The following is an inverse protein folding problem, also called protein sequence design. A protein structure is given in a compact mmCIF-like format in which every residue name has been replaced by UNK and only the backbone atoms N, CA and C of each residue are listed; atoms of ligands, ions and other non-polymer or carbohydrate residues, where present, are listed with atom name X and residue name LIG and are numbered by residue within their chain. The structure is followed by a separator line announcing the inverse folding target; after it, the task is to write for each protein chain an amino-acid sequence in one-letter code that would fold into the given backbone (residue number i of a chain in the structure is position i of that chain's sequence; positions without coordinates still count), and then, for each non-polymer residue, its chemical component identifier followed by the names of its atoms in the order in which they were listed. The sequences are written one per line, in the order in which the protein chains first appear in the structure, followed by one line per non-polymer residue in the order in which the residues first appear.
data_IF_155391751563
#
_entry.id   IF_155391751563
#
_cell.length_a   1.000
_cell.length_b   1.000
_cell.length_c   1.000
_cell.angle_alpha   90.00
_cell.angle_beta   90.00
_cell.angle_gamma   90.00
#
_symmetry.space_group_name_H-M   'P 1'
#
loop_
_entity.id
_entity.type
_entity.pdbx_description
1 polymer ?
#
# COMPACT_ATOMS: atom_id res chain seq x y z
N UNK A 1 1.77 -8.50 1.36
CA UNK A 1 1.96 -7.91 2.15
C UNK A 1 2.10 -6.29 3.05
N UNK A 2 3.33 -6.05 2.61
CA UNK A 2 4.30 -4.76 2.46
C UNK A 2 3.16 -4.14 2.00
N UNK A 3 3.01 -4.05 0.50
CA UNK A 3 2.15 -2.72 0.25
C UNK A 3 0.97 -2.89 0.65
N UNK A 4 0.13 -3.42 1.35
CA UNK A 4 -0.94 -3.08 2.49
C UNK A 4 -0.35 -2.57 3.73
N UNK A 5 0.83 -2.56 4.09
CA UNK A 5 1.05 -1.73 5.55
C UNK A 5 1.62 -0.85 5.35
N UNK A 6 2.25 -0.44 3.95
CA UNK A 6 3.02 0.83 3.44
C UNK A 6 1.63 1.68 3.12
N UNK A 7 0.62 1.17 2.56
CA UNK A 7 -0.75 1.79 2.11
C UNK A 7 -1.73 2.38 3.87
N UNK A 8 -1.45 1.54 4.14
CA UNK A 8 -2.12 1.86 5.87
C UNK A 8 -1.00 3.26 6.57
N UNK A 9 0.27 3.12 6.59
CA UNK A 9 0.86 3.79 7.41
C UNK A 9 0.71 5.46 6.32
N UNK A 10 0.58 5.32 5.37
CA UNK A 10 0.98 6.35 4.31
C UNK A 10 -0.84 7.48 4.51
N UNK A 11 -1.56 6.12 5.11
CA UNK A 11 -3.21 6.84 5.45
C UNK A 11 -2.69 6.73 7.12
N UNK A 12 -2.07 7.08 7.36
CA UNK A 12 -2.31 7.38 9.32
C UNK A 12 -3.00 6.44 9.58
N UNK A 13 -3.26 5.52 9.52
CA UNK A 13 -3.89 4.44 9.88
C UNK A 13 -3.55 3.39 10.60
N UNK A 14 -2.32 3.31 11.13
CA UNK A 14 -1.36 2.40 11.76
C UNK A 14 -1.20 2.68 12.90
N UNK A 15 -1.75 1.78 14.35
CA UNK A 15 -1.18 2.84 15.85
C UNK A 15 -2.58 2.01 16.90
N UNK A 16 -2.54 2.36 18.08
CA UNK A 16 -3.32 1.55 18.90
C UNK A 16 -3.98 2.91 19.08
N UNK A 17 -3.68 3.94 19.06
CA UNK A 17 -4.47 5.26 18.74
C UNK A 17 -5.58 5.20 17.38
N UNK A 18 -5.30 4.91 16.08
CA UNK A 18 -5.62 4.98 14.88
C UNK A 18 -6.90 3.75 14.74
N UNK A 19 -7.14 2.94 15.92
CA UNK A 19 -7.98 1.79 15.68
C UNK A 19 -9.58 1.78 15.45
N UNK A 20 -10.05 2.64 15.98
CA UNK A 20 -11.42 3.25 15.16
C UNK A 20 -11.33 4.13 13.83
N UNK A 21 -10.54 4.74 13.70
CA UNK A 21 -10.07 5.13 12.51
C UNK A 21 -10.24 4.23 11.43
N UNK A 22 -9.20 3.39 11.74
CA UNK A 22 -8.76 2.06 10.95
C UNK A 22 -10.50 1.32 10.87
N UNK A 23 -10.96 0.96 12.09
CA UNK A 23 -12.33 0.18 11.54
C UNK A 23 -13.13 1.18 10.71
N UNK A 24 -13.32 2.44 10.46
CA UNK A 24 -14.30 3.58 9.89
C UNK A 24 -13.92 3.71 8.94
N UNK A 25 -12.64 3.26 8.35
CA UNK A 25 -12.21 3.51 6.87
C UNK A 25 -13.00 3.63 5.90
N UNK A 26 -13.12 4.50 5.25
CA UNK A 26 -13.90 5.20 4.17
C UNK A 26 -13.56 4.40 2.83
N UNK A 27 -13.97 4.20 2.35
CA UNK A 27 -14.37 3.28 0.30
C UNK A 27 -12.80 3.93 -0.02
N UNK A 28 -12.67 5.27 -0.37
CA UNK A 28 -12.07 5.59 -1.52
C UNK A 28 -10.69 5.32 -1.39
N UNK A 29 -10.59 5.67 0.61
CA UNK A 29 -8.90 5.54 0.90
C UNK A 29 -8.33 4.34 0.81
N UNK A 30 -9.78 3.06 1.20
CA UNK A 30 -9.34 1.69 1.22
C UNK A 30 -9.10 1.03 -0.11
N UNK A 31 -10.17 1.83 -1.11
CA UNK A 31 -10.14 1.68 -2.85
C UNK A 31 -8.39 1.61 -2.97
N UNK A 32 -8.00 2.78 -2.84
CA UNK A 32 -7.07 3.65 -3.25
C UNK A 32 -5.59 2.60 -2.39
N UNK A 33 -5.68 2.04 -1.42
CA UNK A 33 -4.54 1.38 -1.05
C UNK A 33 -4.52 0.36 -1.38
N UNK A 34 -5.58 -0.59 -2.04
CA UNK A 34 -5.65 -1.88 -2.34
C UNK A 34 -5.75 -2.00 -4.40
N UNK A 35 -5.72 -1.06 -4.79
CA UNK A 35 -5.58 -0.71 -5.85
C UNK A 35 -4.17 -0.55 -6.13
N UNK A 36 -2.81 0.36 -4.93
CA UNK A 36 -1.67 0.12 -4.99
C UNK A 36 -1.02 -1.23 -4.41
N UNK A 37 -1.37 -1.96 -3.89
CA UNK A 37 -1.10 -3.47 -3.53
C UNK A 37 -1.72 -4.33 -4.96
N UNK A 38 -2.37 -4.14 -5.39
CA UNK A 38 -2.53 -4.98 -6.58
C UNK A 38 -1.85 -4.92 -8.02
N UNK A 39 -1.35 -3.19 -7.85
CA UNK A 39 -0.24 -3.14 -9.06
C UNK A 39 0.95 -3.54 -8.54
N UNK A 40 1.65 -3.34 -7.14
CA UNK A 40 2.72 -4.08 -6.35
C UNK A 40 3.20 -5.25 -6.47
N UNK A 41 1.61 -6.04 -6.68
CA UNK A 41 1.47 -7.47 -6.82
C UNK A 41 1.27 -8.02 -8.01
N UNK A 42 1.14 -7.73 -9.06
CA UNK A 42 1.38 -7.48 -10.80
C UNK A 42 2.53 -7.38 -10.99
N UNK A 43 3.25 -6.20 -10.76
CA UNK A 43 5.14 -6.24 -11.10
C UNK A 43 5.31 -7.69 -10.16
N UNK A 44 5.36 -7.90 -8.92
CA UNK A 44 6.16 -9.17 -8.17
C UNK A 44 5.76 -10.56 -9.14
N UNK A 45 4.65 -10.44 -9.61
CA UNK A 45 4.50 -12.14 -10.35
C UNK A 45 4.57 -11.84 -11.81
N UNK A 46 5.01 -10.90 -12.48
CA UNK A 46 5.98 -10.53 -13.57
C UNK A 46 6.98 -10.44 -13.75
N UNK A 47 7.67 -10.54 -12.79
CA UNK A 47 9.71 -11.26 -12.25
C UNK A 47 9.42 -12.44 -11.92
N UNK A 48 10.78 -12.77 -12.34
CA UNK A 48 10.91 -14.71 -11.42
C UNK A 48 11.21 -13.79 -9.97
N UNK A 49 11.11 -14.65 -9.33
CA UNK A 49 11.08 -15.01 -7.76
C UNK A 49 9.92 -13.48 -7.22
N UNK A 50 10.22 -13.38 -5.67
CA UNK A 50 9.87 -12.98 -4.50
C UNK A 50 10.64 -11.32 -4.64
N UNK A 51 10.52 -10.64 -6.13
CA UNK A 51 10.83 -9.50 -6.19
C UNK A 51 10.09 -8.39 -6.76
N UNK A 52 9.53 -7.71 -5.58
CA UNK A 52 8.70 -6.69 -5.36
C UNK A 52 9.51 -5.36 -5.82
N UNK A 53 8.53 -4.10 -6.40
CA UNK A 53 8.82 -3.38 -7.18
C UNK A 53 9.67 -2.30 -6.19
N UNK A 54 10.52 -1.59 -6.64
CA UNK A 54 10.52 0.22 -5.95
C UNK A 54 9.79 1.19 -5.99
N UNK A 55 9.71 2.50 -5.40
CA UNK A 55 8.74 3.30 -6.02
C UNK A 55 9.29 3.63 -6.93
N UNK A 56 10.25 3.63 -7.75
CA UNK A 56 10.18 4.28 -9.50
C UNK A 56 9.49 3.40 -10.21
N UNK A 57 9.93 1.67 -9.85
CA UNK A 57 9.10 1.18 -10.28
C UNK A 57 7.64 1.17 -10.87
N UNK A 58 6.28 2.25 -9.71
CA UNK A 58 5.65 2.55 -9.75
C UNK A 58 5.64 3.89 -10.22
N UNK A 59 6.70 4.53 -10.69
CA UNK A 59 6.28 5.62 -11.21
C UNK A 59 6.06 6.79 -9.81
N UNK A 60 6.33 6.60 -8.59
CA UNK A 60 6.40 7.25 -7.53
C UNK A 60 7.87 8.18 -6.94
N UNK A 61 7.61 9.12 -6.78
CA UNK A 61 8.83 9.79 -5.94
C UNK A 61 8.88 9.72 -4.69
N UNK A 62 10.23 9.05 -4.42
CA UNK A 62 10.30 8.44 -2.71
C UNK A 62 10.52 9.90 -1.83
N UNK A 63 10.26 11.17 -2.18
CA UNK A 63 10.10 11.53 -1.56
C UNK A 63 8.58 11.86 -0.81
N UNK A 64 8.53 11.29 0.33
CA UNK A 64 6.97 11.71 1.43
C UNK A 64 7.53 12.05 2.84
#
# INVERSE_FOLDING_TARGET
MSGLLDGLWSAELLGVEHRDDLAAIDEATLRRILTRCAHIGAITVSRAGANPPTLADLGEDARN
#
